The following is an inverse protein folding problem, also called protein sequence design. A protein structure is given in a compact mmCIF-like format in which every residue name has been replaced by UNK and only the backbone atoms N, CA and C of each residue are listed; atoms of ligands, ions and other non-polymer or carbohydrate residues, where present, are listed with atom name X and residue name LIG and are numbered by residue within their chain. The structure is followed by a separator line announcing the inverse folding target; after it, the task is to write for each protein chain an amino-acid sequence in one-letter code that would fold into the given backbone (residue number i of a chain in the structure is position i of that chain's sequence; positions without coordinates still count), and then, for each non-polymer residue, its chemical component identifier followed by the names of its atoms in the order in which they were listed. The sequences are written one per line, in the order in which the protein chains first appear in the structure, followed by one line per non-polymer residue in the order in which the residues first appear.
data_IF_906180049836
#
_entry.id   IF_906180049836
#
_cell.length_a   1.000
_cell.length_b   1.000
_cell.length_c   1.000
_cell.angle_alpha   90.00
_cell.angle_beta   90.00
_cell.angle_gamma   90.00
#
_symmetry.space_group_name_H-M   'P 1'
#
loop_
_entity.id
_entity.type
_entity.pdbx_description
1 polymer ?
#
# COMPACT_ATOMS: atom_id res chain seq x y z
N UNK A 1 -56.88 43.35 7.26
CA UNK A 1 -56.54 44.17 8.14
C UNK A 1 -57.53 44.76 9.13
N UNK A 2 -58.08 45.30 10.09
CA UNK A 2 -57.09 45.79 11.32
C UNK A 2 -57.13 45.02 12.58
N UNK A 3 -55.98 45.55 13.42
CA UNK A 3 -56.05 45.59 14.55
C UNK A 3 -55.94 44.38 15.28
N UNK A 4 -55.77 44.14 16.90
CA UNK A 4 -55.15 42.62 18.08
C UNK A 4 -55.34 43.42 19.17
N UNK A 5 -54.52 42.78 20.35
CA UNK A 5 -54.66 42.62 21.67
C UNK A 5 -55.54 42.11 22.55
N UNK A 6 -55.75 41.77 23.57
CA UNK A 6 -54.28 41.73 24.52
C UNK A 6 -54.05 40.44 25.13
N UNK A 7 -52.92 40.13 26.12
CA UNK A 7 -52.98 38.88 26.41
C UNK A 7 -53.13 38.89 28.38
N UNK A 8 -53.64 37.56 28.94
CA UNK A 8 -53.31 36.89 30.51
C UNK A 8 -54.29 35.87 30.29
N UNK A 9 -53.75 34.89 30.90
CA UNK A 9 -52.70 34.97 32.45
C UNK A 9 -52.41 33.07 32.74
N UNK A 10 -51.82 32.54 33.27
CA UNK A 10 -50.49 33.13 33.85
C UNK A 10 -49.77 31.89 34.06
N UNK A 11 -48.45 31.72 34.87
CA UNK A 11 -47.56 30.64 35.22
C UNK A 11 -47.47 30.30 36.91
N UNK A 12 -47.55 29.48 37.02
CA UNK A 12 -46.69 28.92 38.54
C UNK A 12 -45.18 28.98 38.46
N UNK A 13 -45.06 29.76 39.47
CA UNK A 13 -43.88 30.66 39.61
C UNK A 13 -43.26 29.38 40.49
N UNK A 14 -41.80 29.64 40.53
CA UNK A 14 -40.49 29.13 40.71
C UNK A 14 -40.88 29.06 42.31
N UNK A 15 -40.40 28.12 43.18
CA UNK A 15 -39.90 28.28 44.81
C UNK A 15 -38.56 27.65 44.46
N UNK A 16 -37.17 28.25 45.34
CA UNK A 16 -36.31 27.67 45.66
C UNK A 16 -36.21 26.71 46.44
N UNK A 17 -34.72 26.02 46.76
CA UNK A 17 -34.91 25.04 47.33
C UNK A 17 -33.19 25.20 47.53
N UNK A 18 -32.31 24.91 47.38
CA UNK A 18 -31.17 24.69 48.46
C UNK A 18 -30.21 24.08 47.75
N UNK A 19 -28.81 25.03 47.57
CA UNK A 19 -27.82 24.51 47.10
C UNK A 19 -27.18 23.30 47.34
N UNK A 20 -27.49 22.26 46.56
CA UNK A 20 -26.60 20.73 47.09
C UNK A 20 -25.65 20.71 45.42
N UNK A 21 -25.16 21.71 45.84
CA UNK A 21 -23.43 21.52 44.50
C UNK A 21 -22.64 20.73 44.71
N UNK A 22 -23.02 19.37 44.38
CA UNK A 22 -22.59 18.45 43.31
C UNK A 22 -22.64 18.03 42.22
N UNK A 23 -22.21 19.11 41.80
CA UNK A 23 -22.07 18.82 40.47
C UNK A 23 -20.35 18.29 40.63
N UNK A 24 -20.57 17.05 40.81
CA UNK A 24 -18.96 16.19 40.72
C UNK A 24 -19.11 16.20 39.20
N UNK A 25 -17.54 17.32 38.70
CA UNK A 25 -17.34 17.44 37.66
C UNK A 25 -17.26 16.37 36.71
N UNK A 26 -17.10 16.22 35.56
CA UNK A 26 -16.86 15.02 34.48
C UNK A 26 -15.25 16.17 34.46
N UNK A 27 -14.47 15.06 35.29
CA UNK A 27 -13.41 15.08 35.00
C UNK A 27 -12.96 14.33 33.54
N UNK A 28 -12.33 15.50 32.88
CA UNK A 28 -11.52 15.18 31.84
C UNK A 28 -11.15 13.93 31.42
N UNK A 29 -11.64 11.98 31.76
CA UNK A 29 -11.06 11.00 31.94
C UNK A 29 -10.44 10.92 30.07
N UNK A 30 -9.09 10.41 30.12
CA UNK A 30 -8.28 10.37 28.95
C UNK A 30 -9.44 9.42 28.11
N UNK A 31 -9.59 8.79 26.76
CA UNK A 31 -10.49 8.32 26.66
C UNK A 31 -9.62 6.43 26.72
N UNK A 32 -10.61 5.61 27.22
CA UNK A 32 -10.19 4.48 27.03
C UNK A 32 -9.31 3.93 25.38
N UNK A 33 -8.54 3.09 25.21
CA UNK A 33 -7.78 2.54 24.52
C UNK A 33 -8.17 1.09 23.95
N UNK A 34 -8.68 0.37 23.44
CA UNK A 34 -9.02 -0.79 23.04
C UNK A 34 -7.92 -1.38 22.73
N UNK A 35 -7.73 -2.66 23.22
CA UNK A 35 -6.79 -4.10 23.33
C UNK A 35 -7.22 -5.20 22.94
N UNK A 36 -6.38 -5.94 21.69
CA UNK A 36 -6.90 -7.32 21.54
C UNK A 36 -5.72 -8.29 21.69
N UNK A 37 -5.50 -8.97 22.73
CA UNK A 37 -4.43 -9.18 23.36
C UNK A 37 -4.62 -10.74 23.09
N UNK A 38 -3.55 -11.54 23.29
CA UNK A 38 -3.41 -13.25 23.13
C UNK A 38 -3.72 -13.50 24.64
N UNK A 39 -4.61 -14.85 24.98
CA UNK A 39 -5.07 -15.44 26.19
C UNK A 39 -4.48 -15.26 27.05
N UNK A 40 -3.16 -16.67 26.86
CA UNK A 40 -1.73 -16.62 27.71
C UNK A 40 -0.67 -15.98 28.09
N UNK A 41 -1.07 -14.58 28.40
CA UNK A 41 -0.03 -13.81 28.61
C UNK A 41 0.43 -13.77 30.21
N UNK A 42 1.40 -13.56 30.08
CA UNK A 42 2.29 -13.97 31.70
C UNK A 42 1.82 -12.29 32.47
N UNK A 43 1.89 -12.34 33.61
CA UNK A 43 1.76 -11.02 34.59
C UNK A 43 3.14 -10.55 34.77
N UNK A 44 3.81 -10.90 34.19
CA UNK A 44 5.57 -10.23 34.01
C UNK A 44 5.37 -9.09 32.86
N UNK A 45 4.20 -9.51 31.79
CA UNK A 45 4.44 -8.64 30.61
C UNK A 45 4.42 -7.36 30.29
N UNK A 46 4.86 -6.92 30.18
CA UNK A 46 5.31 -5.03 30.29
C UNK A 46 4.91 -4.61 28.65
N UNK A 47 4.27 -3.12 28.38
CA UNK A 47 4.42 -2.17 27.65
C UNK A 47 5.74 -1.61 27.33
N UNK A 48 6.91 -2.18 26.14
CA UNK A 48 7.67 -1.37 25.66
C UNK A 48 7.51 -0.47 24.51
N UNK A 49 8.12 0.68 24.89
CA UNK A 49 8.84 1.15 23.60
C UNK A 49 10.45 1.47 23.26
N UNK A 50 9.82 0.31 21.97
CA UNK A 50 11.36 0.26 21.21
C UNK A 50 11.04 0.65 20.10
N UNK A 51 12.57 1.17 19.27
CA UNK A 51 12.45 1.95 18.15
C UNK A 51 11.84 0.62 16.95
N UNK A 52 10.96 0.76 16.11
CA UNK A 52 10.93 0.18 15.09
C UNK A 52 12.01 0.01 14.12
N UNK A 53 12.02 -1.27 13.56
CA UNK A 53 13.33 -1.81 12.54
C UNK A 53 13.69 -0.81 11.54
N UNK A 54 12.04 -0.78 10.45
CA UNK A 54 12.42 -0.17 9.11
C UNK A 54 12.99 1.28 9.19
N UNK A 55 12.27 2.02 9.98
CA UNK A 55 12.38 3.86 9.96
C UNK A 55 12.67 4.38 11.63
N UNK A 56 12.69 3.39 12.55
CA UNK A 56 13.15 3.83 13.57
C UNK A 56 12.82 4.72 14.31
N UNK A 57 11.29 4.70 14.26
CA UNK A 57 10.14 5.21 15.01
C UNK A 57 9.59 4.42 16.33
N UNK A 58 9.64 5.08 17.28
CA UNK A 58 9.29 4.86 18.65
C UNK A 58 7.77 4.25 18.85
N UNK A 59 7.90 3.05 18.55
CA UNK A 59 6.37 2.56 18.31
C UNK A 59 6.17 1.41 19.98
N UNK A 60 5.07 1.33 20.46
CA UNK A 60 4.57 0.57 21.51
C UNK A 60 4.84 -1.23 20.86
N UNK A 61 5.22 -2.13 21.85
CA UNK A 61 5.20 -3.54 21.80
C UNK A 61 4.56 -3.74 23.12
N UNK A 62 4.13 -4.78 22.82
CA UNK A 62 4.14 -5.66 24.59
C UNK A 62 4.75 -6.84 24.31
N UNK A 63 5.79 -6.97 25.65
CA UNK A 63 7.08 -7.94 26.19
C UNK A 63 6.41 -9.13 26.71
N UNK A 64 6.19 -10.35 26.38
CA UNK A 64 5.95 -11.50 27.87
C UNK A 64 7.12 -12.18 27.37
N UNK A 65 7.88 -12.33 28.70
CA UNK A 65 9.10 -13.24 28.84
C UNK A 65 8.72 -14.98 28.10
N UNK A 66 7.40 -15.22 28.47
CA UNK A 66 7.24 -16.61 28.25
C UNK A 66 6.65 -16.55 27.22
N UNK A 67 6.29 -15.44 25.90
CA UNK A 67 6.18 -15.37 24.93
C UNK A 67 6.31 -14.76 23.58
N UNK A 68 7.17 -14.10 24.27
CA UNK A 68 8.41 -13.00 23.51
C UNK A 68 7.32 -11.85 23.27
N UNK A 69 7.71 -10.98 21.79
CA UNK A 69 7.73 -9.58 21.39
C UNK A 69 6.05 -9.87 20.99
N UNK A 70 5.14 -8.59 21.15
CA UNK A 70 3.75 -8.20 20.23
C UNK A 70 3.60 -7.28 19.57
N UNK A 71 3.71 -6.90 18.48
CA UNK A 71 3.43 -5.94 17.65
C UNK A 71 2.06 -5.13 17.59
N UNK A 72 1.65 -3.79 18.07
CA UNK A 72 0.47 -3.69 18.36
C UNK A 72 0.25 -2.57 16.62
N UNK A 73 -0.69 -3.38 15.80
CA UNK A 73 -1.59 -3.03 14.61
C UNK A 73 -2.36 -2.26 15.39
N UNK A 74 -2.65 -0.68 14.50
CA UNK A 74 -4.02 -0.52 14.77
C UNK A 74 -5.23 -0.71 13.75
N UNK A 75 -6.44 -0.69 14.36
CA UNK A 75 -7.70 -1.29 13.47
C UNK A 75 -8.52 -0.13 13.58
N UNK A 76 -8.48 0.74 12.56
CA UNK A 76 -9.68 1.79 12.96
C UNK A 76 -11.15 1.42 11.68
N UNK A 77 -11.78 2.06 12.05
CA UNK A 77 -13.42 1.76 11.45
C UNK A 77 -12.81 2.81 10.21
N UNK A 78 -13.83 2.26 8.88
CA UNK A 78 -13.71 3.26 7.47
C UNK A 78 -14.10 4.23 7.91
N UNK A 79 -14.15 5.62 7.27
CA UNK A 79 -14.71 7.08 7.41
C UNK A 79 -15.95 6.77 7.21
N UNK A 80 -16.71 5.75 6.78
CA UNK A 80 -17.93 6.12 5.95
C UNK A 80 -18.78 5.01 7.60
N UNK A 81 -18.19 4.79 8.56
CA UNK A 81 -18.75 3.45 9.57
C UNK A 81 -19.17 4.56 10.60
N UNK A 82 -19.99 3.45 11.43
CA UNK A 82 -20.01 4.19 12.63
C UNK A 82 -18.44 4.17 13.75
N UNK A 83 -18.58 5.44 13.94
CA UNK A 83 -17.26 5.55 14.46
C UNK A 83 -17.04 5.58 16.02
N UNK A 84 -18.10 5.32 17.11
CA UNK A 84 -18.21 4.93 18.72
C UNK A 84 -18.15 3.67 18.85
N UNK A 85 -17.97 3.13 19.61
CA UNK A 85 -17.94 2.00 20.20
C UNK A 85 -18.91 1.83 22.05
N UNK A 86 -19.41 1.31 21.93
CA UNK A 86 -20.27 0.76 23.09
C UNK A 86 -19.80 -0.43 23.59
N UNK A 87 -19.34 -0.68 25.05
CA UNK A 87 -19.21 -1.39 25.92
C UNK A 87 -20.09 -1.58 27.09
N UNK A 88 -20.57 -2.68 27.04
CA UNK A 88 -21.77 -2.89 27.95
C UNK A 88 -21.61 -4.53 28.61
N UNK A 89 -21.69 -4.40 30.30
CA UNK A 89 -21.66 -5.48 30.72
C UNK A 89 -22.37 -6.73 30.18
N UNK A 90 -21.89 -7.58 29.62
CA UNK A 90 -22.82 -8.88 29.38
C UNK A 90 -23.01 -9.79 30.62
N UNK A 91 -22.81 -9.87 32.05
CA UNK A 91 -24.11 -10.13 32.76
C UNK A 91 -23.32 -9.19 34.02
N UNK A 92 -24.42 -8.25 34.56
CA UNK A 92 -23.93 -7.63 35.52
C UNK A 92 -23.72 -8.60 37.25
N UNK A 93 -23.93 -9.72 36.64
CA UNK A 93 -23.87 -10.25 38.57
C UNK A 93 -22.75 -10.77 38.89
N UNK A 94 -21.66 -10.90 37.59
CA UNK A 94 -20.62 -11.65 38.11
C UNK A 94 -20.02 -10.35 38.06
N UNK A 95 -19.83 -9.36 38.13
CA UNK A 95 -18.99 -8.40 37.92
C UNK A 95 -19.02 -7.31 39.30
N UNK A 96 -19.83 -7.63 40.33
CA UNK A 96 -20.72 -7.71 41.70
C UNK A 96 -19.59 -8.47 42.37
N UNK A 97 -19.04 -10.10 42.22
CA UNK A 97 -17.67 -10.61 42.56
C UNK A 97 -16.41 -11.16 42.57
N UNK A 98 -16.18 -9.89 41.17
CA UNK A 98 -14.71 -9.91 40.69
C UNK A 98 -14.68 -8.27 41.02
N UNK A 99 -15.64 -6.91 41.05
CA UNK A 99 -14.86 -5.91 42.05
C UNK A 99 -15.26 -6.36 43.39
N UNK A 100 -15.42 -6.89 44.33
CA UNK A 100 -15.21 -7.72 45.69
C UNK A 100 -13.93 -7.97 45.85
N UNK A 101 -13.07 -8.25 44.85
CA UNK A 101 -11.70 -8.96 44.87
C UNK A 101 -10.65 -7.92 44.93
N UNK A 102 -11.40 -7.10 43.97
CA UNK A 102 -10.59 -6.05 43.43
C UNK A 102 -10.39 -4.30 43.97
N UNK A 103 -10.49 -4.36 45.59
CA UNK A 103 -11.08 -3.16 46.37
C UNK A 103 -10.27 -2.16 46.88
N UNK A 104 -9.49 -2.53 46.28
CA UNK A 104 -8.07 -1.09 46.71
C UNK A 104 -7.25 -0.09 45.65
N UNK A 105 -7.17 -1.05 44.30
CA UNK A 105 -6.95 0.05 42.73
C UNK A 105 -7.36 0.09 41.78
N UNK A 106 -8.73 0.71 41.50
CA UNK A 106 -9.31 1.07 40.48
C UNK A 106 -10.39 1.35 40.55
N UNK A 107 -11.39 3.10 40.34
CA UNK A 107 -12.60 3.49 40.07
C UNK A 107 -13.03 3.29 39.05
N UNK A 108 -12.11 2.51 37.64
CA UNK A 108 -12.34 2.22 36.18
C UNK A 108 -13.11 1.21 36.21
N UNK A 109 -12.89 0.25 36.87
CA UNK A 109 -13.89 -1.34 37.23
C UNK A 109 -15.14 -0.91 37.45
N UNK A 110 -15.23 0.15 38.18
CA UNK A 110 -16.66 0.65 38.36
C UNK A 110 -17.54 1.79 37.12
N UNK A 111 -17.12 1.92 35.82
CA UNK A 111 -17.38 2.31 35.12
C UNK A 111 -17.90 1.31 33.86
N UNK A 112 -17.20 0.47 33.78
CA UNK A 112 -17.70 -0.50 32.93
C UNK A 112 -19.17 -1.06 33.19
N UNK A 113 -19.04 -1.31 34.42
CA UNK A 113 -20.45 -1.88 34.96
C UNK A 113 -22.03 -0.53 34.43
N UNK A 114 -21.44 0.61 34.61
CA UNK A 114 -22.54 1.10 34.03
C UNK A 114 -22.79 1.66 32.13
N UNK A 115 -22.11 0.48 31.71
CA UNK A 115 -21.69 0.89 30.38
C UNK A 115 -20.70 2.15 29.94
N UNK A 116 -19.70 1.86 29.08
CA UNK A 116 -19.20 3.22 28.27
C UNK A 116 -19.00 2.80 27.11
N UNK A 117 -18.87 4.25 26.33
CA UNK A 117 -18.88 4.82 25.20
C UNK A 117 -17.22 5.30 25.05
N UNK A 118 -17.14 4.52 23.89
CA UNK A 118 -15.59 5.33 23.76
C UNK A 118 -16.09 6.02 22.22
N UNK A 119 -15.44 7.43 22.45
CA UNK A 119 -15.42 8.50 20.61
C UNK A 119 -14.54 7.43 19.50
N UNK A 120 -13.86 6.74 19.71
CA UNK A 120 -13.11 6.23 18.72
C UNK A 120 -13.17 4.51 18.58
N UNK A 121 -13.27 4.02 17.64
CA UNK A 121 -13.40 2.84 16.95
C UNK A 121 -12.47 1.86 16.70
N UNK A 122 -11.57 2.56 17.75
CA UNK A 122 -9.76 2.20 17.44
C UNK A 122 -9.87 1.01 18.09
N UNK A 123 -9.17 -0.62 17.46
CA UNK A 123 -8.59 -1.67 18.43
C UNK A 123 -7.06 -1.71 17.84
N UNK A 124 -6.26 -2.13 18.73
CA UNK A 124 -4.81 -2.36 19.05
C UNK A 124 -4.70 -3.99 19.21
N UNK A 125 -4.11 -3.98 18.23
CA UNK A 125 -4.17 -5.59 18.36
C UNK A 125 -2.61 -6.22 18.40
N UNK A 126 -2.34 -7.28 19.33
CA UNK A 126 -1.11 -7.73 19.66
C UNK A 126 -0.77 -8.77 18.55
N UNK A 127 -0.02 -8.51 17.51
CA UNK A 127 0.29 -9.56 16.94
C UNK A 127 1.67 -10.08 17.18
N UNK A 128 1.74 -11.71 16.66
CA UNK A 128 3.13 -11.71 17.17
C UNK A 128 4.34 -10.69 16.42
N UNK A 129 5.74 -10.33 17.28
CA UNK A 129 6.66 -9.97 16.37
C UNK A 129 8.09 -10.85 16.44
N UNK A 130 8.69 -10.44 15.40
CA UNK A 130 10.40 -11.79 15.54
C UNK A 130 11.28 -10.74 16.71
N UNK A 131 11.71 -10.85 17.03
CA UNK A 131 12.74 -10.04 17.87
C UNK A 131 14.27 -10.25 16.34
N UNK A 132 14.21 -10.85 16.20
CA UNK A 132 15.36 -11.37 14.76
C UNK A 132 15.06 -10.04 14.40
N UNK A 133 14.15 -9.03 13.71
CA UNK A 133 13.91 -7.60 13.08
C UNK A 133 14.21 -6.68 13.83
N UNK A 134 14.29 -7.31 15.13
CA UNK A 134 14.69 -6.01 16.07
C UNK A 134 16.42 -6.05 16.21
N UNK A 135 17.08 -7.15 16.13
CA UNK A 135 18.28 -7.01 16.24
C UNK A 135 18.89 -6.71 15.13
N UNK A 136 18.83 -7.27 13.73
CA UNK A 136 18.86 -7.25 13.01
C UNK A 136 19.81 -5.32 12.17
N UNK A 137 19.02 -4.97 12.36
CA UNK A 137 19.69 -3.12 12.42
C UNK A 137 20.46 -2.98 13.29
N UNK A 138 20.46 -3.35 14.40
CA UNK A 138 21.51 -3.08 16.00
C UNK A 138 22.86 -3.63 15.01
N UNK A 139 23.06 -4.94 14.74
CA UNK A 139 24.20 -5.99 14.84
C UNK A 139 24.45 -5.85 13.43
N UNK A 140 24.04 -5.72 12.21
CA UNK A 140 24.39 -5.29 10.88
C UNK A 140 24.63 -3.65 10.63
N UNK A 141 25.56 -3.78 10.57
CA UNK A 141 25.90 -2.26 10.16
C UNK A 141 25.44 -1.61 8.75
N UNK A 142 24.97 -0.67 8.32
CA UNK A 142 23.73 0.14 7.36
C UNK A 142 25.02 -0.22 6.25
N UNK A 143 26.33 0.03 6.04
CA UNK A 143 27.15 0.44 5.22
C UNK A 143 27.75 -1.40 5.15
N UNK A 144 28.51 -1.79 4.12
CA UNK A 144 29.08 -2.98 3.70
C UNK A 144 30.88 -3.03 4.43
N UNK A 145 30.96 -2.48 5.71
CA UNK A 145 32.28 -2.12 5.72
C UNK A 145 33.30 -3.02 5.88
N UNK A 146 34.18 -3.08 4.92
CA UNK A 146 35.48 -3.81 4.56
C UNK A 146 36.07 -4.93 5.40
N UNK A 147 35.63 -4.41 6.58
CA UNK A 147 36.42 -4.92 7.73
C UNK A 147 36.01 -6.13 8.41
N UNK A 148 36.96 -7.41 8.50
CA UNK A 148 36.43 -8.51 9.39
C UNK A 148 35.80 -8.35 10.86
N UNK A 149 34.31 -8.23 11.00
CA UNK A 149 33.78 -7.94 12.39
C UNK A 149 34.29 -9.19 13.10
N UNK A 150 34.78 -8.35 14.72
CA UNK A 150 35.67 -9.05 15.37
C UNK A 150 33.85 -10.33 16.06
N UNK A 151 34.60 -10.88 17.00
CA UNK A 151 33.48 -11.93 17.73
C UNK A 151 33.93 -11.19 19.01
N UNK A 152 32.75 -10.47 19.63
CA UNK A 152 32.01 -9.88 20.65
C UNK A 152 31.14 -10.38 21.40
N UNK A 153 30.75 -10.40 23.01
CA UNK A 153 29.86 -10.49 23.76
C UNK A 153 28.95 -9.62 23.47
N UNK A 154 27.31 -10.27 23.41
CA UNK A 154 26.37 -9.72 23.55
C UNK A 154 26.46 -8.36 24.17
N UNK A 155 26.62 -8.22 25.20
CA UNK A 155 26.52 -7.19 26.11
C UNK A 155 27.37 -5.83 25.57
N UNK A 156 28.95 -6.15 24.73
CA UNK A 156 29.42 -5.03 24.53
C UNK A 156 29.15 -4.85 22.83
N UNK A 157 27.98 -5.58 22.07
CA UNK A 157 27.78 -5.64 20.51
C UNK A 157 26.32 -4.41 20.37
N UNK A 158 25.67 -4.93 21.83
CA UNK A 158 24.27 -3.85 22.19
C UNK A 158 24.95 -2.26 23.22
N UNK A 159 25.98 -2.17 23.83
CA UNK A 159 26.64 -1.23 24.49
C UNK A 159 25.80 -0.12 24.62
N UNK A 160 25.85 0.59 23.19
CA UNK A 160 25.68 1.78 22.79
C UNK A 160 24.12 2.10 22.90
N UNK A 161 23.63 1.16 22.57
CA UNK A 161 21.86 0.79 21.78
C UNK A 161 21.46 0.76 23.49
N UNK A 162 21.61 0.55 24.66
CA UNK A 162 21.27 -0.09 25.53
C UNK A 162 21.79 1.08 26.39
N UNK A 163 22.53 1.81 25.96
CA UNK A 163 22.48 2.94 27.05
C UNK A 163 21.95 4.25 26.58
N UNK A 164 21.58 3.85 25.60
CA UNK A 164 20.49 5.00 24.73
C UNK A 164 19.08 4.80 25.42
N UNK A 165 18.78 3.56 25.42
CA UNK A 165 17.38 3.22 25.37
C UNK A 165 16.89 1.91 26.57
N UNK A 166 16.19 3.00 27.32
CA UNK A 166 15.90 2.13 29.11
C UNK A 166 15.08 0.54 28.28
N UNK A 167 14.14 0.75 27.63
CA UNK A 167 13.34 -0.21 27.16
C UNK A 167 14.12 -1.30 26.39
N UNK A 168 15.03 -1.12 25.56
CA UNK A 168 15.59 -1.97 25.30
C UNK A 168 16.49 -2.73 26.02
N UNK A 169 17.15 -2.29 27.33
CA UNK A 169 17.61 -2.49 28.74
C UNK A 169 17.15 -3.57 29.25
N UNK A 170 15.79 -3.18 29.51
CA UNK A 170 14.67 -3.84 30.25
C UNK A 170 14.34 -5.41 29.24
N UNK A 171 14.67 -5.26 28.29
CA UNK A 171 14.30 -6.40 27.35
C UNK A 171 15.57 -7.20 27.41
N UNK A 172 16.65 -6.45 27.91
CA UNK A 172 18.20 -7.57 27.83
C UNK A 172 17.64 -8.29 28.93
N UNK A 173 17.48 -7.76 29.94
CA UNK A 173 17.46 -8.12 31.40
C UNK A 173 16.44 -9.38 31.44
N UNK A 174 15.26 -9.28 31.01
CA UNK A 174 14.02 -10.26 31.22
C UNK A 174 13.78 -10.90 30.24
N UNK A 175 14.67 -10.41 28.97
CA UNK A 175 14.51 -11.67 27.80
C UNK A 175 15.86 -12.12 27.16
N UNK A 176 16.65 -12.01 28.49
CA UNK A 176 18.44 -12.65 27.94
C UNK A 176 18.39 -13.61 27.21
N UNK A 177 17.59 -14.80 27.34
CA UNK A 177 17.57 -15.96 26.64
C UNK A 177 16.57 -16.28 25.20
N UNK A 178 15.46 -15.09 24.83
CA UNK A 178 15.12 -15.14 23.88
C UNK A 178 15.98 -14.42 23.12
N UNK A 179 17.05 -13.17 23.35
CA UNK A 179 18.04 -12.06 22.42
C UNK A 179 18.93 -13.13 22.25
N UNK A 180 19.67 -13.61 22.98
CA UNK A 180 20.30 -14.86 22.47
C UNK A 180 20.19 -15.99 21.83
N UNK A 181 18.80 -16.33 21.72
CA UNK A 181 18.61 -17.60 20.38
C UNK A 181 18.37 -16.47 19.09
N UNK A 182 17.89 -15.06 19.50
CA UNK A 182 18.08 -14.59 18.07
C UNK A 182 19.09 -14.39 17.49
N UNK A 183 20.23 -14.05 18.32
CA UNK A 183 21.51 -13.65 17.97
C UNK A 183 22.54 -14.76 17.37
N UNK A 184 21.69 -15.89 17.95
CA UNK A 184 22.56 -17.54 17.06
C UNK A 184 21.85 -18.19 16.05
N UNK A 185 20.66 -16.99 15.63
CA UNK A 185 20.26 -17.54 14.19
C UNK A 185 21.06 -16.21 13.50
N UNK A 186 21.37 -14.87 13.80
CA UNK A 186 22.20 -13.76 13.09
C UNK A 186 23.50 -13.81 12.85
N UNK A 187 24.02 -14.42 14.02
CA UNK A 187 25.41 -14.60 14.37
C UNK A 187 26.47 -15.75 13.84
N UNK A 188 26.85 -15.76 13.69
CA UNK A 188 28.84 -16.61 13.90
C UNK A 188 28.79 -17.18 15.19
N UNK A 189 28.86 -18.19 16.03
CA UNK A 189 28.93 -18.06 17.79
C UNK A 189 30.33 -19.05 17.95
N UNK A 190 31.48 -18.27 18.69
CA UNK A 190 32.31 -19.37 19.54
C UNK A 190 31.95 -19.25 20.91
N UNK A 191 32.81 -20.46 21.82
CA UNK A 191 32.79 -20.32 23.63
C UNK A 191 33.85 -19.95 23.57
N UNK A 192 34.51 -18.84 24.20
CA UNK A 192 35.46 -18.55 24.40
C UNK A 192 35.46 -17.91 26.44
N UNK A 193 36.21 -18.70 26.80
CA UNK A 193 36.40 -18.34 28.65
C UNK A 193 34.58 -18.72 29.05
N UNK A 194 34.34 -19.09 28.95
CA UNK A 194 32.90 -19.82 29.43
C UNK A 194 31.58 -18.30 28.73
N UNK A 195 31.83 -17.67 27.97
CA UNK A 195 30.98 -16.92 27.39
C UNK A 195 30.87 -17.56 25.79
N UNK A 196 29.84 -16.93 25.29
CA UNK A 196 29.29 -16.94 24.25
C UNK A 196 29.71 -15.75 22.88
N UNK A 197 30.29 -15.83 22.28
CA UNK A 197 31.35 -14.26 21.21
C UNK A 197 30.16 -14.60 20.34
N UNK A 198 29.58 -13.39 19.88
CA UNK A 198 29.24 -13.06 18.83
C UNK A 198 29.32 -12.54 17.17
N UNK A 199 29.47 -12.72 16.11
CA UNK A 199 29.90 -12.36 15.00
C UNK A 199 28.92 -12.06 14.02
N UNK A 200 28.46 -10.73 13.49
CA UNK A 200 27.43 -10.70 12.63
C UNK A 200 27.37 -11.31 11.25
N UNK A 201 26.88 -12.21 10.60
CA UNK A 201 26.61 -13.33 9.54
C UNK A 201 25.60 -12.64 8.31
N UNK A 202 25.88 -11.96 7.39
CA UNK A 202 25.16 -12.04 6.21
C UNK A 202 24.37 -13.05 6.03
N UNK A 203 24.85 -13.83 5.85
CA UNK A 203 24.90 -15.22 5.18
C UNK A 203 23.76 -16.06 6.13
N UNK A 204 24.24 -15.88 7.87
CA UNK A 204 22.60 -16.37 8.60
C UNK A 204 21.19 -15.61 8.23
N UNK A 205 22.10 -14.50 8.10
CA UNK A 205 20.25 -13.24 8.25
C UNK A 205 19.92 -13.75 7.02
N UNK A 206 20.68 -14.13 6.18
CA UNK A 206 19.96 -14.65 4.15
C UNK A 206 18.89 -16.07 4.50
N UNK A 207 19.50 -16.85 5.28
CA UNK A 207 19.17 -18.02 5.56
C UNK A 207 17.88 -18.01 6.51
N UNK A 208 18.24 -16.96 7.65
CA UNK A 208 17.00 -16.90 8.53
C UNK A 208 15.54 -16.26 7.85
N UNK A 209 15.94 -15.39 6.48
CA UNK A 209 14.94 -14.32 6.11
C UNK A 209 14.45 -15.42 4.90
N UNK A 210 15.18 -16.50 4.13
CA UNK A 210 14.02 -17.19 3.25
C UNK A 210 13.52 -18.10 4.24
N UNK A 211 13.77 -18.72 5.23
CA UNK A 211 12.70 -19.60 6.75
C UNK A 211 11.89 -19.02 6.57
N UNK A 212 11.65 -17.16 7.05
CA UNK A 212 10.42 -16.80 6.92
C UNK A 212 9.75 -16.13 5.94
N UNK A 213 10.45 -16.38 4.59
CA UNK A 213 9.34 -16.53 3.72
C UNK A 213 8.61 -17.54 3.30
N UNK A 214 9.52 -19.17 3.24
CA UNK A 214 8.71 -20.38 3.42
C UNK A 214 7.69 -20.27 4.27
N UNK A 215 7.63 -19.95 5.33
CA UNK A 215 6.53 -20.43 6.51
C UNK A 215 5.53 -19.47 6.43
N UNK A 216 6.14 -18.37 5.76
CA UNK A 216 4.70 -17.47 5.74
C UNK A 216 4.09 -17.77 4.56
N UNK A 217 4.74 -18.40 3.65
CA UNK A 217 4.56 -18.64 2.19
C UNK A 217 2.88 -20.12 2.69
N UNK A 218 3.93 -21.14 3.58
CA UNK A 218 3.26 -21.96 4.12
C UNK A 218 1.89 -21.99 5.03
N UNK A 219 1.88 -20.97 5.42
CA UNK A 219 0.80 -20.26 6.14
C UNK A 219 -0.52 -19.80 5.33
N UNK A 220 -0.01 -19.66 3.98
CA UNK A 220 -1.02 -18.42 3.21
C UNK A 220 -0.96 -16.99 3.63
N UNK A 221 -0.60 -16.31 2.51
CA UNK A 221 -1.09 -15.16 2.24
C UNK A 221 -2.67 -14.91 2.41
N UNK A 222 -2.79 -13.47 2.43
CA UNK A 222 -4.68 -13.78 2.64
C UNK A 222 -5.08 -13.70 1.33
N UNK A 223 -5.95 -13.89 1.37
CA UNK A 223 -6.01 -14.36 -0.46
C UNK A 223 -6.66 -12.89 -1.27
N UNK A 224 -7.25 -11.79 -0.83
CA UNK A 224 -7.00 -10.87 -1.47
C UNK A 224 -5.77 -9.73 -1.69
N UNK A 225 -4.29 -10.41 -1.60
CA UNK A 225 -2.88 -10.32 -1.43
C UNK A 225 -2.58 -11.48 -2.80
N UNK A 226 -2.89 -12.77 -2.40
CA UNK A 226 -2.55 -13.83 -3.46
C UNK A 226 -3.30 -13.42 -4.83
N UNK A 227 -5.16 -12.83 -4.97
CA UNK A 227 -5.15 -12.35 -6.21
C UNK A 227 -4.79 -11.49 -6.97
N UNK A 228 -4.11 -10.31 -5.96
CA UNK A 228 -3.82 -8.67 -6.63
C UNK A 228 -2.43 -9.21 -6.89
N UNK A 229 -1.52 -9.87 -5.96
CA UNK A 229 0.63 -9.54 -6.40
C UNK A 229 1.07 -11.22 -7.02
N UNK A 230 0.18 -11.72 -7.15
CA UNK A 230 -0.09 -13.08 -7.73
C UNK A 230 -0.68 -13.74 -8.74
N UNK A 231 -1.85 -14.28 -8.53
CA UNK A 231 -2.86 -14.30 -10.08
C UNK A 231 -2.66 -13.59 -10.61
N UNK A 232 -3.32 -12.20 -10.51
CA UNK A 232 -2.87 -10.84 -11.49
C UNK A 232 -1.77 -10.81 -12.43
N UNK A 233 -0.95 -10.78 -11.41
CA UNK A 233 0.63 -10.34 -12.00
C UNK A 233 1.10 -11.80 -12.89
N UNK A 234 0.55 -13.21 -12.75
CA UNK A 234 0.57 -13.79 -13.69
C UNK A 234 -0.60 -14.06 -14.96
N UNK A 235 -1.19 -13.46 -14.49
CA UNK A 235 -2.39 -13.50 -15.86
C UNK A 235 -2.08 -12.82 -17.46
N UNK A 236 -1.85 -13.62 -18.32
CA UNK A 236 -1.64 -13.18 -19.80
C UNK A 236 -3.23 -12.22 -19.93
N UNK A 237 -2.65 -11.36 -20.61
CA UNK A 237 -3.44 -10.01 -21.58
C UNK A 237 -4.75 -10.67 -22.20
N UNK A 238 -5.86 -10.88 -21.73
CA UNK A 238 -6.69 -10.52 -22.76
C UNK A 238 -7.01 -9.63 -23.87
N UNK A 239 -6.15 -10.64 -25.13
CA UNK A 239 -6.06 -10.11 -26.26
C UNK A 239 -7.58 -9.97 -26.93
N UNK A 240 -8.10 -9.34 -27.39
CA UNK A 240 -9.72 -9.23 -27.58
C UNK A 240 -9.31 -9.85 -28.87
N UNK A 241 -10.58 -11.56 -29.16
CA UNK A 241 -10.25 -12.14 -30.17
C UNK A 241 -11.87 -11.41 -30.98
N UNK A 242 -11.52 -11.16 -32.42
CA UNK A 242 -12.65 -10.50 -33.42
C UNK A 242 -13.79 -11.12 -33.35
N UNK A 243 -14.85 -10.29 -32.29
CA UNK A 243 -16.38 -10.70 -32.78
C UNK A 243 -16.92 -10.40 -33.68
N UNK A 244 -16.12 -10.86 -35.21
CA UNK A 244 -17.00 -10.88 -36.41
C UNK A 244 -17.47 -12.32 -36.85
N UNK A 245 -18.42 -13.08 -35.80
CA UNK A 245 -19.84 -13.91 -36.98
C UNK A 245 -21.16 -13.92 -35.90
N UNK A 246 -21.55 -12.94 -35.27
CA UNK A 246 -23.10 -13.07 -34.52
C UNK A 246 -23.87 -12.45 -35.54
N UNK A 247 -24.31 -11.85 -37.28
CA UNK A 247 -26.01 -11.78 -37.42
C UNK A 247 -25.68 -12.36 -38.76
N UNK A 248 -26.53 -13.03 -38.70
CA UNK A 248 -27.21 -13.99 -40.35
C UNK A 248 -27.86 -15.63 -39.88
N UNK A 249 -29.18 -15.51 -39.50
CA UNK A 249 -29.77 -16.44 -39.69
C UNK A 249 -31.48 -15.58 -38.94
N UNK A 250 -32.04 -15.57 -40.06
CA UNK A 250 -33.66 -15.03 -40.33
C UNK A 250 -34.41 -16.35 -41.13
N UNK A 251 -35.17 -17.36 -40.21
CA UNK A 251 -36.38 -17.96 -41.07
C UNK A 251 -37.79 -17.34 -40.40
N UNK A 252 -38.51 -17.85 -40.61
CA UNK A 252 -40.05 -17.62 -40.20
C UNK A 252 -41.26 -18.45 -40.36
N UNK A 253 -41.75 -18.72 -39.05
CA UNK A 253 -42.97 -19.30 -39.15
C UNK A 253 -43.52 -20.68 -39.48
N UNK A 254 -44.36 -21.33 -38.91
CA UNK A 254 -45.74 -21.17 -38.52
C UNK A 254 -46.64 -21.49 -36.96
N UNK A 255 -47.66 -21.04 -36.88
CA UNK A 255 -48.10 -21.05 -35.71
C UNK A 255 -49.28 -21.61 -36.02
N UNK A 256 -49.90 -22.77 -35.03
CA UNK A 256 -51.25 -22.24 -34.32
C UNK A 256 -51.55 -22.91 -32.91
N UNK A 257 -52.43 -21.79 -32.41
CA UNK A 257 -53.29 -21.41 -31.66
C UNK A 257 -53.03 -22.26 -30.18
N UNK A 258 -53.44 -21.58 -29.06
CA UNK A 258 -54.99 -21.17 -28.41
C UNK A 258 -54.68 -20.01 -27.40
N UNK A 259 -55.15 -19.09 -27.26
CA UNK A 259 -55.75 -18.51 -26.68
C UNK A 259 -55.49 -18.39 -24.45
N UNK A 260 -55.09 -17.74 -24.07
CA UNK A 260 -55.63 -16.99 -23.32
C UNK A 260 -55.52 -15.00 -22.87
N UNK A 261 -56.40 -14.34 -22.13
CA UNK A 261 -55.92 -13.06 -22.15
C UNK A 261 -54.84 -12.75 -20.60
N UNK A 262 -54.68 -11.72 -20.42
CA UNK A 262 -54.77 -10.79 -19.45
C UNK A 262 -53.28 -9.76 -19.78
N UNK A 263 -53.46 -8.11 -19.08
CA UNK A 263 -52.66 -7.56 -19.72
C UNK A 263 -51.32 -7.12 -18.68
N UNK A 264 -50.65 -6.60 -18.83
CA UNK A 264 -49.72 -5.23 -18.36
C UNK A 264 -49.15 -4.89 -17.15
N UNK A 265 -48.44 -4.59 -16.19
CA UNK A 265 -46.95 -4.13 -16.57
C UNK A 265 -45.71 -4.06 -16.52
N UNK A 266 -44.33 -3.47 -16.51
CA UNK A 266 -43.24 -3.38 -15.67
C UNK A 266 -42.31 -3.94 -14.69
N UNK A 267 -41.84 -4.25 -14.88
CA UNK A 267 -40.10 -3.78 -14.81
C UNK A 267 -39.94 -3.46 -13.26
N UNK A 268 -39.48 -4.02 -12.33
CA UNK A 268 -37.34 -4.45 -12.66
C UNK A 268 -37.13 -5.03 -11.25
N UNK A 269 -35.86 -5.80 -11.96
CA UNK A 269 -34.37 -6.33 -11.32
C UNK A 269 -35.13 -6.46 -9.89
N UNK A 270 -34.61 -8.24 -9.58
CA UNK A 270 -33.68 -8.28 -8.38
C UNK A 270 -32.36 -9.29 -8.78
N UNK A 271 -31.33 -8.84 -7.86
CA UNK A 271 -30.30 -10.24 -8.67
C UNK A 271 -30.21 -11.56 -7.54
N UNK A 272 -29.61 -12.29 -8.40
CA UNK A 272 -29.09 -13.60 -6.63
C UNK A 272 -28.77 -14.61 -7.95
N UNK A 273 -27.26 -15.15 -7.77
CA UNK A 273 -27.12 -16.08 -8.78
C UNK A 273 -27.37 -17.65 -8.13
N UNK A 274 -27.73 -18.56 -8.77
CA UNK A 274 -27.21 -20.17 -8.25
C UNK A 274 -26.97 -20.85 -9.58
N UNK A 275 -25.08 -21.09 -9.66
CA UNK A 275 -24.80 -21.69 -10.54
C UNK A 275 -24.65 -23.38 -10.08
N UNK A 276 -25.44 -24.45 -11.44
CA UNK A 276 -26.00 -25.71 -10.90
C UNK A 276 -25.04 -25.93 -11.92
N UNK A 277 -24.32 -26.88 -11.95
CA UNK A 277 -23.54 -27.58 -12.57
C UNK A 277 -23.94 -28.82 -13.63
N UNK A 278 -23.70 -28.87 -14.78
CA UNK A 278 -24.37 -30.56 -15.44
C UNK A 278 -23.21 -29.78 -16.54
N UNK A 279 -22.30 -31.14 -16.59
CA UNK A 279 -20.93 -32.37 -17.82
C UNK A 279 -21.79 -32.80 -18.39
N UNK A 280 -21.89 -32.69 -19.65
CA UNK A 280 -22.33 -33.13 -20.97
C UNK A 280 -21.26 -33.62 -22.12
N UNK A 281 -20.82 -35.20 -22.29
CA UNK A 281 -19.68 -34.62 -23.46
C UNK A 281 -20.15 -35.05 -24.67
N UNK A 282 -19.84 -34.49 -25.77
CA UNK A 282 -19.54 -35.22 -26.89
C UNK A 282 -18.29 -34.92 -27.49
N UNK A 283 -17.90 -35.92 -28.47
CA UNK A 283 -16.74 -35.70 -29.24
C UNK A 283 -17.13 -35.50 -30.96
N UNK A 284 -15.86 -35.43 -31.87
CA UNK A 284 -15.73 -35.98 -32.71
C UNK A 284 -15.65 -34.55 -34.54
N UNK A 285 -14.84 -34.63 -35.01
CA UNK A 285 -14.52 -34.45 -36.48
C UNK A 285 -14.17 -32.97 -37.70
N UNK A 286 -13.34 -32.64 -37.51
CA UNK A 286 -12.95 -31.94 -38.23
C UNK A 286 -13.88 -30.46 -39.40
N UNK A 287 -13.27 -29.59 -39.61
CA UNK A 287 -11.71 -29.47 -40.42
C UNK A 287 -11.17 -28.12 -40.11
N UNK A 288 -9.82 -28.21 -40.65
CA UNK A 288 -8.83 -27.22 -41.34
C UNK A 288 -9.42 -25.74 -41.04
N UNK A 289 -9.11 -24.29 -40.43
CA UNK A 289 -8.60 -23.49 -40.69
C UNK A 289 -7.04 -22.73 -39.77
N UNK A 290 -6.22 -22.56 -40.15
CA UNK A 290 -4.85 -22.00 -39.33
C UNK A 290 -5.37 -20.42 -38.66
N UNK A 291 -6.15 -20.64 -37.33
CA UNK A 291 -5.35 -19.53 -36.32
C UNK A 291 -5.14 -20.10 -34.92
N UNK A 292 -3.93 -19.54 -34.97
CA UNK A 292 -3.11 -19.70 -33.37
C UNK A 292 -3.69 -19.19 -32.20
N UNK A 293 -5.20 -19.98 -31.83
CA UNK A 293 -5.42 -19.88 -30.45
C UNK A 293 -4.07 -19.96 -29.50
N UNK A 294 -3.44 -18.90 -28.63
CA UNK A 294 -2.75 -18.37 -27.45
C UNK A 294 -4.21 -19.24 -26.56
N UNK A 295 -4.17 -20.60 -26.43
CA UNK A 295 -4.77 -21.17 -25.11
C UNK A 295 -4.01 -20.33 -23.83
N UNK A 296 -4.55 -20.26 -22.94
CA UNK A 296 -4.11 -19.78 -21.74
C UNK A 296 -3.36 -20.98 -20.93
N UNK A 297 -2.03 -20.76 -21.36
CA UNK A 297 -1.24 -22.28 -20.74
C UNK A 297 -1.18 -22.07 -19.11
N UNK A 298 -1.51 -23.17 -18.69
CA UNK A 298 -1.93 -22.88 -17.14
C UNK A 298 -0.75 -22.81 -16.54
N UNK A 299 -0.40 -21.89 -16.04
CA UNK A 299 0.41 -20.93 -15.64
C UNK A 299 1.18 -21.64 -14.69
N UNK A 300 2.22 -22.20 -14.91
CA UNK A 300 3.39 -23.64 -13.86
C UNK A 300 3.10 -23.21 -12.55
N UNK A 301 2.69 -24.67 -11.71
CA UNK A 301 2.57 -24.26 -10.10
C UNK A 301 3.40 -23.84 -9.36
N UNK A 302 5.16 -24.02 -10.67
CA UNK A 302 6.05 -23.25 -10.14
C UNK A 302 6.80 -21.83 -10.02
N UNK A 303 5.92 -21.20 -10.88
CA UNK A 303 6.12 -20.01 -11.12
C UNK A 303 5.19 -19.20 -10.33
N UNK A 304 3.91 -19.67 -10.01
CA UNK A 304 2.97 -19.40 -8.97
C UNK A 304 3.75 -19.63 -7.71
N UNK A 305 4.48 -20.54 -7.09
CA UNK A 305 5.25 -20.44 -5.89
C UNK A 305 6.64 -19.79 -5.75
N UNK A 306 6.99 -19.34 -7.29
CA UNK A 306 7.92 -18.73 -6.69
C UNK A 306 7.94 -16.69 -6.86
N UNK A 307 6.52 -16.85 -7.82
CA UNK A 307 5.68 -15.11 -7.44
C UNK A 307 5.57 -14.75 -6.04
N UNK A 308 4.89 -16.03 -5.11
CA UNK A 308 4.29 -15.56 -4.03
C UNK A 308 5.65 -15.49 -2.97
N UNK A 309 6.79 -16.59 -2.99
CA UNK A 309 7.92 -16.21 -2.61
C UNK A 309 8.63 -14.95 -2.63
N UNK A 310 8.40 -14.24 -3.69
CA UNK A 310 8.57 -13.21 -4.59
C UNK A 310 8.13 -11.85 -3.70
N UNK A 311 6.93 -12.02 -3.70
CA UNK A 311 5.94 -11.29 -2.89
C UNK A 311 6.34 -10.91 -1.31
N UNK A 312 6.07 -12.34 -0.47
CA UNK A 312 6.59 -12.30 0.41
C UNK A 312 7.73 -11.44 0.81
N UNK A 313 9.41 -12.11 0.14
CA UNK A 313 10.32 -11.25 0.70
C UNK A 313 10.44 -10.11 0.30
N UNK A 314 9.63 -9.71 -0.98
CA UNK A 314 9.93 -8.31 -0.98
C UNK A 314 8.94 -7.19 -0.04
N UNK A 315 7.91 -7.60 0.45
CA UNK A 315 7.00 -7.41 1.82
C UNK A 315 7.84 -7.68 3.25
N UNK A 316 9.00 -8.99 3.70
CA UNK A 316 9.38 -8.92 4.16
C UNK A 316 10.61 -7.30 4.46
N UNK A 317 11.45 -7.33 3.71
CA UNK A 317 12.45 -6.21 3.09
C UNK A 317 12.18 -5.38 2.98
N UNK A 318 10.38 -4.76 2.73
CA UNK A 318 9.98 -3.68 2.80
C UNK A 318 9.90 -3.02 4.17
N UNK A 319 8.96 -4.02 4.82
CA UNK A 319 8.47 -3.45 5.86
C UNK A 319 9.11 -3.76 7.54
N UNK A 320 9.73 -4.68 7.52
CA UNK A 320 10.21 -4.72 8.67
C UNK A 320 12.06 -5.00 8.86
N UNK A 321 12.80 -4.46 7.64
CA UNK A 321 13.98 -3.99 7.72
C UNK A 321 14.45 -2.22 6.57
N UNK A 322 15.24 -1.42 7.55
CA UNK A 322 16.10 -0.46 7.33
C UNK A 322 16.19 -0.72 5.67
N UNK A 323 16.30 0.65 4.61
CA UNK A 323 16.15 0.65 3.55
C UNK A 323 17.78 0.18 3.00
N UNK A 324 19.21 0.60 3.40
CA UNK A 324 20.38 0.16 3.20
C UNK A 324 20.42 -1.13 3.45
N UNK A 325 20.23 -2.20 4.58
CA UNK A 325 20.29 -3.45 5.01
C UNK A 325 18.93 -3.95 3.85
N UNK A 326 17.87 -3.66 3.71
CA UNK A 326 17.27 -4.07 2.55
C UNK A 326 17.55 -4.16 1.31
N UNK A 327 18.41 -3.02 0.68
CA UNK A 327 19.04 -3.05 -0.57
C UNK A 327 20.01 -3.91 -0.79
N UNK A 328 21.55 -3.67 0.13
CA UNK A 328 21.82 -5.01 0.43
C UNK A 328 21.75 -6.82 0.29
N UNK A 329 20.42 -6.44 1.05
CA UNK A 329 20.28 -8.00 1.36
C UNK A 329 19.11 -8.66 -0.08
N UNK A 330 18.79 -7.34 -0.95
CA UNK A 330 18.31 -7.74 -2.16
C UNK A 330 19.35 -7.79 -3.51
N UNK A 331 20.23 -7.43 -3.25
CA UNK A 331 21.49 -7.50 -4.40
C UNK A 331 22.13 -8.55 -3.84
N UNK A 332 22.17 -9.34 -2.78
CA UNK A 332 22.50 -10.79 -2.42
C UNK A 332 21.57 -11.78 -2.89
N UNK A 333 20.31 -11.28 -2.86
CA UNK A 333 19.04 -12.32 -3.60
C UNK A 333 19.08 -12.40 -4.85
N UNK A 334 19.82 -11.26 -5.26
CA UNK A 334 19.52 -11.06 -7.19
C UNK A 334 21.16 -11.67 -7.46
N UNK A 335 22.11 -12.31 -6.49
CA UNK A 335 23.44 -12.61 -7.17
C UNK A 335 23.57 -14.40 -7.80
N UNK A 336 24.39 -14.41 -8.56
CA UNK A 336 23.75 -15.38 -9.08
C UNK A 336 24.04 -16.83 -7.71
N UNK A 337 24.76 -16.76 -6.96
CA UNK A 337 24.73 -17.73 -6.04
C UNK A 337 23.30 -17.97 -4.93
N UNK A 338 22.37 -17.21 -5.33
CA UNK A 338 21.70 -17.15 -4.41
C UNK A 338 20.27 -18.21 -4.26
N UNK A 339 19.88 -18.68 -3.21
CA UNK A 339 19.42 -20.07 -2.50
C UNK A 339 18.14 -20.28 -3.49
N UNK A 340 17.54 -19.14 -4.11
CA UNK A 340 16.14 -19.07 -4.49
C UNK A 340 16.33 -18.45 -5.87
N UNK A 341 16.55 -19.38 -7.08
CA UNK A 341 16.63 -18.80 -8.38
C UNK A 341 15.16 -17.89 -9.38
N UNK A 342 15.20 -16.56 -8.94
CA UNK A 342 14.18 -16.02 -9.23
C UNK A 342 14.19 -15.88 -11.21
N UNK A 343 15.02 -16.06 -11.77
CA UNK A 343 15.26 -15.88 -13.32
C UNK A 343 14.12 -16.53 -14.23
N UNK A 344 13.02 -17.71 -13.51
CA UNK A 344 12.21 -18.17 -14.72
C UNK A 344 11.23 -17.29 -14.57
N UNK A 345 10.62 -16.96 -13.20
CA UNK A 345 9.85 -15.89 -12.89
C UNK A 345 10.00 -14.64 -14.00
N UNK A 346 11.11 -14.11 -13.90
CA UNK A 346 11.62 -12.69 -14.22
C UNK A 346 11.60 -12.77 -16.07
N UNK A 347 11.83 -13.79 -16.54
CA UNK A 347 12.08 -14.00 -17.70
C UNK A 347 10.37 -14.13 -18.48
N UNK A 348 9.22 -15.14 -17.79
CA UNK A 348 7.76 -15.21 -18.04
C UNK A 348 7.17 -13.68 -17.63
N UNK A 349 7.55 -12.92 -16.40
CA UNK A 349 7.11 -11.76 -16.38
C UNK A 349 7.78 -10.57 -17.39
N UNK A 350 8.57 -10.49 -17.72
CA UNK A 350 9.31 -10.00 -18.95
C UNK A 350 8.63 -9.94 -20.22
N UNK A 351 8.24 -11.46 -20.70
CA UNK A 351 7.77 -11.86 -21.91
C UNK A 351 6.07 -11.23 -21.53
N UNK A 352 5.55 -11.38 -20.29
CA UNK A 352 3.90 -10.72 -20.31
C UNK A 352 3.86 -9.68 -19.90
N UNK A 353 4.91 -8.63 -20.19
CA UNK A 353 4.86 -7.46 -20.09
C UNK A 353 5.01 -6.77 -21.78
N UNK A 354 5.90 -7.40 -22.23
CA UNK A 354 5.72 -7.19 -23.74
C UNK A 354 4.39 -7.50 -24.64
N UNK A 355 3.68 -8.68 -24.06
CA UNK A 355 2.43 -8.64 -24.42
C UNK A 355 1.61 -7.77 -24.25
N UNK A 356 1.83 -7.38 -22.89
CA UNK A 356 0.96 -5.87 -22.51
C UNK A 356 1.33 -4.86 -23.59
N UNK A 357 2.34 -4.69 -24.07
CA UNK A 357 3.13 -3.45 -24.68
C UNK A 357 2.48 -3.99 -26.11
N UNK A 358 2.58 -4.89 -26.58
CA UNK A 358 1.84 -5.26 -27.99
C UNK A 358 0.50 -5.23 -27.89
N UNK A 359 -0.50 -5.76 -26.55
CA UNK A 359 -1.85 -5.41 -27.20
C UNK A 359 -2.40 -4.00 -26.80
N UNK A 360 -1.48 -3.17 -25.68
CA UNK A 360 -1.62 -1.93 -26.22
C UNK A 360 -1.77 -1.05 -27.16
N UNK A 361 -0.62 -1.76 -27.71
CA UNK A 361 -0.09 -0.73 -29.15
C UNK A 361 -1.28 -1.13 -30.20
N UNK A 362 -1.61 -2.57 -30.17
CA UNK A 362 -2.68 -3.26 -30.98
C UNK A 362 -4.00 -2.48 -30.83
N UNK A 363 -4.36 -1.79 -29.58
CA UNK A 363 -5.74 -1.32 -29.31
C UNK A 363 -5.45 0.23 -29.90
N UNK A 364 -4.42 0.64 -29.55
CA UNK A 364 -4.18 2.07 -30.15
C UNK A 364 -4.35 2.12 -31.13
N UNK A 365 -4.12 1.43 -32.26
CA UNK A 365 -4.07 1.19 -33.75
C UNK A 365 -5.56 1.28 -34.63
N UNK A 366 -5.83 0.21 -33.62
CA UNK A 366 -7.54 -0.18 -34.08
C UNK A 366 -8.54 0.95 -33.57
N UNK A 367 -8.23 1.90 -32.87
CA UNK A 367 -9.31 3.06 -32.03
C UNK A 367 -9.03 4.38 -32.98
N UNK A 368 -8.01 4.38 -34.12
CA UNK A 368 -7.77 4.99 -35.61
C UNK A 368 -9.26 5.02 -36.49
N UNK A 369 -9.79 4.52 -36.33
CA UNK A 369 -10.84 3.75 -37.21
C UNK A 369 -12.45 4.51 -36.63
N UNK A 370 -12.78 5.01 -35.53
CA UNK A 370 -13.76 5.94 -35.14
C UNK A 370 -13.67 7.43 -36.23
N UNK A 371 -13.79 7.76 -37.07
CA UNK A 371 -14.78 8.40 -37.91
C UNK A 371 -15.18 9.63 -37.04
N UNK A 372 -14.00 10.40 -37.00
CA UNK A 372 -14.47 11.87 -36.70
C UNK A 372 -12.85 12.64 -36.98
N UNK A 373 -13.08 13.76 -38.27
CA UNK A 373 -12.50 14.97 -38.28
C UNK A 373 -10.89 14.73 -38.73
N UNK A 374 -10.40 13.47 -38.40
CA UNK A 374 -8.77 13.67 -38.75
C UNK A 374 -8.07 14.40 -39.72
N UNK A 375 -8.72 14.53 -41.14
CA UNK A 375 -7.98 15.52 -41.95
C UNK A 375 -7.97 16.81 -41.99
N UNK A 376 -8.56 17.81 -40.71
CA UNK A 376 -8.49 18.99 -40.77
C UNK A 376 -7.80 19.17 -39.64
N UNK A 377 -8.09 18.84 -38.65
CA UNK A 377 -7.35 18.43 -37.12
C UNK A 377 -5.93 18.39 -37.12
N UNK A 378 -4.70 17.40 -38.02
CA UNK A 378 -3.35 17.54 -38.44
C UNK A 378 -2.81 18.43 -38.81
N UNK A 379 -3.79 19.01 -40.07
CA UNK A 379 -3.46 19.88 -40.79
C UNK A 379 -3.57 21.44 -39.63
N UNK A 380 -4.68 21.58 -39.15
CA UNK A 380 -5.07 22.41 -37.95
C UNK A 380 -3.82 22.75 -36.66
N UNK A 381 -3.00 21.63 -35.95
CA UNK A 381 -2.26 21.02 -35.65
C UNK A 381 -0.18 21.15 -35.90
N UNK A 382 -0.31 20.88 -37.21
CA UNK A 382 0.43 21.28 -38.00
C UNK A 382 0.71 23.05 -38.21
N UNK A 383 -0.35 23.53 -38.39
CA UNK A 383 -0.60 25.04 -38.80
C UNK A 383 -0.03 25.91 -37.61
N UNK A 384 -1.34 25.52 -36.07
CA UNK A 384 -1.07 26.30 -34.69
C UNK A 384 0.53 25.87 -34.17
N UNK A 385 0.82 24.67 -34.38
CA UNK A 385 2.38 24.70 -34.02
C UNK A 385 3.18 25.40 -34.69
N UNK A 386 3.45 25.85 -35.62
CA UNK A 386 4.25 26.34 -37.12
C UNK A 386 4.03 27.71 -36.15
N UNK A 387 2.71 28.19 -36.15
CA UNK A 387 1.49 29.44 -35.53
C UNK A 387 2.37 29.78 -34.29
N UNK A 388 2.63 29.06 -33.48
CA UNK A 388 3.24 28.96 -31.99
C UNK A 388 4.79 29.03 -32.29
N UNK A 389 5.71 28.21 -32.87
CA UNK A 389 7.02 28.31 -33.11
C UNK A 389 6.85 29.89 -33.79
N UNK A 390 6.62 30.44 -34.56
CA UNK A 390 6.59 31.75 -35.43
C UNK A 390 5.93 32.88 -34.24
N UNK A 391 5.84 32.94 -33.01
CA UNK A 391 4.72 33.58 -32.50
C UNK A 391 5.98 33.49 -30.80
N UNK A 392 6.85 32.42 -30.90
CA UNK A 392 7.95 32.28 -30.02
C UNK A 392 9.58 33.08 -30.32
N UNK A 393 9.31 32.68 -31.78
CA UNK A 393 10.44 33.66 -32.47
C UNK A 393 10.32 35.02 -32.75
N UNK A 394 8.96 35.34 -33.00
CA UNK A 394 8.64 37.38 -32.57
C UNK A 394 8.86 37.38 -31.72
N UNK A 395 8.37 36.85 -30.25
CA UNK A 395 8.64 37.01 -28.82
C UNK A 395 10.30 37.35 -28.33
N UNK A 396 11.22 36.04 -28.97
CA UNK A 396 12.75 36.55 -29.04
C UNK A 396 13.06 37.49 -29.83
N UNK A 397 12.68 37.94 -30.93
CA UNK A 397 13.25 38.78 -31.58
C UNK A 397 12.25 40.65 -30.87
N UNK A 398 11.15 40.52 -30.24
CA UNK A 398 11.00 41.52 -29.55
C UNK A 398 11.85 41.46 -28.35
N UNK A 399 11.92 40.58 -27.43
CA UNK A 399 12.74 40.81 -26.40
C UNK A 399 14.45 41.18 -26.74
N UNK A 400 14.90 40.75 -27.57
CA UNK A 400 15.79 41.39 -28.15
C UNK A 400 16.35 42.89 -28.72
N UNK A 401 15.31 43.02 -28.71
CA UNK A 401 14.88 45.26 -29.18
C UNK A 401 14.89 45.81 -28.03
N UNK A 402 15.75 46.32 -27.94
CA UNK A 402 15.59 47.30 -27.25
C UNK A 402 14.19 48.14 -26.98
N UNK A 403 14.05 49.26 -26.29
CA UNK A 403 12.45 50.10 -26.20
C UNK A 403 13.18 51.31 -27.55
N UNK A 404 14.28 51.95 -27.46
CA UNK A 404 14.36 53.10 -28.16
C UNK A 404 14.41 52.38 -29.83
N UNK A 405 15.23 51.43 -29.83
CA UNK A 405 15.32 50.70 -31.57
C UNK A 405 13.73 50.56 -31.72
N UNK A 406 13.01 49.90 -31.12
CA UNK A 406 11.73 49.75 -31.33
C UNK A 406 10.61 50.93 -32.03
N UNK A 407 11.37 52.13 -31.07
CA UNK A 407 10.57 53.22 -31.58
C UNK A 407 11.30 54.18 -32.86
N UNK A 408 12.63 53.58 -33.00
CA UNK A 408 13.28 54.37 -34.34
C UNK A 408 12.76 53.59 -35.50
N UNK A 409 12.31 52.07 -35.11
CA UNK A 409 12.11 51.55 -35.86
C UNK A 409 10.72 51.73 -36.96
N UNK A 410 9.73 52.60 -36.10
CA UNK A 410 8.21 52.95 -36.52
C UNK A 410 8.59 54.37 -37.52
N UNK A 411 9.84 54.53 -37.54
CA UNK A 411 9.85 56.51 -38.18
C UNK A 411 10.33 55.57 -39.70
N UNK A 412 9.19 56.32 -40.82
CA UNK A 412 9.10 55.86 -41.83
C UNK A 412 10.52 56.25 -42.77
N UNK A 413 11.19 54.78 -43.12
CA UNK A 413 12.98 55.50 -43.86
C UNK A 413 12.66 55.48 -44.92
N UNK A 414 11.23 54.92 -45.53
CA UNK A 414 10.78 55.19 -47.19
C UNK A 414 11.49 55.97 -47.65
N UNK A 415 12.48 56.53 -48.49
CA UNK A 415 13.17 57.71 -49.37
C UNK A 415 14.37 58.40 -48.89
N UNK A 416 14.50 57.83 -47.28
CA UNK A 416 16.21 57.78 -47.44
C UNK A 416 17.32 56.89 -48.20
N UNK A 417 18.14 57.92 -48.73
CA UNK A 417 19.42 56.99 -49.78
C UNK A 417 20.69 56.47 -48.38
N UNK A 418 20.47 55.24 -48.81
CA UNK A 418 21.46 54.82 -47.93
C UNK A 418 22.82 54.74 -47.94
N UNK A 419 23.24 54.76 -46.36
CA UNK A 419 24.83 55.08 -46.36
C UNK A 419 25.91 54.27 -47.14
N UNK A 420 25.75 53.25 -47.92
CA UNK A 420 26.72 52.24 -48.86
C UNK A 420 26.42 53.05 -49.91
N UNK A 421 25.19 53.84 -50.36
CA UNK A 421 25.34 54.88 -51.90
C UNK A 421 26.20 56.22 -51.94
N UNK A 422 26.46 56.13 -50.52
CA UNK A 422 27.77 57.97 -50.33
C UNK A 422 29.07 57.30 -50.42
N UNK A 423 29.23 55.53 -49.83
CA UNK A 423 30.98 54.80 -50.12
C UNK A 423 30.97 54.29 -50.85
N UNK A 424 31.08 54.03 -52.13
CA UNK A 424 31.83 53.56 -53.67
C UNK A 424 32.64 52.68 -53.30
N UNK A 425 32.92 51.52 -52.98
CA UNK A 425 34.23 50.79 -52.56
C UNK A 425 34.84 50.88 -54.18
N UNK A 426 35.91 51.10 -54.33
CA UNK A 426 37.02 51.31 -55.22
C UNK A 426 37.02 50.09 -55.56
N UNK A 427 36.63 49.61 -57.27
CA UNK A 427 37.01 48.33 -58.01
C UNK A 427 38.74 47.97 -57.95
N UNK A 428 38.89 46.79 -57.83
CA UNK A 428 40.54 46.38 -57.19
C UNK A 428 40.17 46.26 -59.05
N UNK A 429 41.46 46.77 -59.27
CA UNK A 429 41.72 46.67 -60.36
C UNK A 429 43.02 45.19 -60.77
N UNK A 430 42.69 44.56 -61.30
CA UNK A 430 43.14 42.79 -61.94
C UNK A 430 43.71 43.14 -62.89
N UNK A 431 45.22 43.20 -63.13
CA UNK A 431 46.17 43.40 -64.54
C UNK A 431 46.60 41.42 -64.20
N UNK A 432 47.03 41.01 -65.41
CA UNK A 432 47.60 39.92 -65.02
C UNK A 432 48.82 39.88 -65.08
#
# INVERSE_FOLDING_TARGET
MPVATRAGSASPVKKPFEDTAAVTTNLQREPLKHFILPRDISDQARFLLLRHPRDGSAQRFLFCPDKGLFHFSRISAPTMDPRSLLFTACHPERLQTHLRRLQDECQRGLLLSKGYISKSADFYTAAPFDLVFILVPLVLPGTADGGKALFQPIDDLLEQQTQDDKELRYLMAHGRTMVENAMLMLCDTIEVGGQQMYRPSEEKTLRVIIQKVNNAVDRGLPASLQEKFVTRALEAPILSLKREEILGSTQTGPLPGDEDDFALDSLDSQSSATSTAQSAIFSEVSTTSSIRSVDPEPVSKELFELQKRRVVLDFILASYLPGPIAERLRARFAAQDSVINFAPLEDHLRSLDTLKAEALASRSMMDFSRKRGLEDDEAAESRSEKKRKQEEEERKKKLGESRGVRELKKVNVSGMKKMNDFFPKKPTATVP
#
